data_IF_315985881920
#
_entry.id   IF_315985881920
#
_cell.length_a   1.000
_cell.length_b   1.000
_cell.length_c   1.000
_cell.angle_alpha   90.00
_cell.angle_beta   90.00
_cell.angle_gamma   90.00
#
_symmetry.space_group_name_H-M   'P 1'
#
loop_
_entity.id
_entity.type
_entity.pdbx_description
1 polymer ?
#
# COMPACT_ATOMS: atom_id res chain seq x y z
N UNK A 1 12.10 24.18 -3.34
CA UNK A 1 11.64 23.69 -4.69
C UNK A 1 11.20 24.64 -5.85
N UNK A 2 11.54 24.18 -6.75
CA UNK A 2 11.22 24.59 -8.09
C UNK A 2 10.34 25.56 -8.93
N UNK A 3 9.89 26.30 -9.23
CA UNK A 3 8.87 26.72 -9.80
C UNK A 3 7.77 25.86 -10.40
N UNK A 4 8.24 24.61 -11.27
CA UNK A 4 7.48 23.66 -11.75
C UNK A 4 6.93 23.12 -11.11
N UNK A 5 7.77 22.56 -10.15
CA UNK A 5 6.94 21.24 -8.75
C UNK A 5 6.39 22.25 -8.30
N UNK A 6 6.17 23.43 -7.92
CA UNK A 6 5.45 24.16 -7.10
C UNK A 6 4.21 24.54 -7.76
N UNK A 7 4.22 24.47 -9.12
CA UNK A 7 3.01 25.18 -10.02
C UNK A 7 1.94 23.23 -10.20
N UNK A 8 2.51 22.47 -9.88
CA UNK A 8 2.22 21.18 -9.97
C UNK A 8 1.17 21.30 -8.62
N UNK A 9 1.71 21.30 -7.29
CA UNK A 9 1.05 20.46 -6.43
C UNK A 9 0.62 21.85 -6.52
N UNK A 10 0.60 22.99 -6.55
CA UNK A 10 -0.81 24.16 -5.98
C UNK A 10 -1.74 23.95 -6.87
N UNK A 11 -1.78 23.14 -8.40
CA UNK A 11 -3.02 23.14 -9.33
C UNK A 11 -3.77 21.48 -8.78
N UNK A 12 -2.81 20.66 -7.97
CA UNK A 12 -3.48 19.18 -7.71
C UNK A 12 -4.14 19.86 -6.26
N UNK A 13 -3.74 20.80 -5.27
CA UNK A 13 -4.67 21.18 -4.13
C UNK A 13 -5.97 21.85 -4.53
N UNK A 14 -5.91 22.24 -5.86
CA UNK A 14 -7.39 22.44 -6.35
C UNK A 14 -8.23 21.82 -6.64
N UNK A 15 -7.43 20.46 -6.64
CA UNK A 15 -8.72 19.42 -7.64
C UNK A 15 -9.79 18.84 -6.46
N UNK A 16 -10.27 18.41 -7.18
CA UNK A 16 -11.74 17.70 -6.51
C UNK A 16 -11.01 16.29 -5.16
N UNK A 17 -10.16 15.41 -6.20
CA UNK A 17 -9.21 14.49 -5.53
C UNK A 17 -8.81 14.76 -4.10
N UNK A 18 -8.39 15.91 -4.33
CA UNK A 18 -7.43 16.51 -2.82
C UNK A 18 -8.36 17.42 -1.99
N UNK A 19 -9.45 17.95 -2.70
CA UNK A 19 -10.26 18.46 -1.36
C UNK A 19 -11.16 17.35 -0.90
N UNK A 20 -11.50 16.07 -1.61
CA UNK A 20 -11.76 15.14 -1.06
C UNK A 20 -11.59 14.67 -0.14
N UNK A 21 -9.74 14.38 0.34
CA UNK A 21 -8.82 14.06 1.47
C UNK A 21 -9.04 15.36 1.99
N UNK A 22 -9.02 16.49 1.89
CA UNK A 22 -8.42 17.39 2.57
C UNK A 22 -10.27 17.84 3.69
N UNK A 23 -10.86 17.64 3.27
CA UNK A 23 -12.62 17.82 3.99
C UNK A 23 -12.99 16.56 4.60
N UNK A 24 -12.68 15.27 4.39
CA UNK A 24 -12.81 13.99 4.54
C UNK A 24 -12.68 14.27 6.54
N UNK A 25 -13.69 14.24 7.21
CA UNK A 25 -13.95 14.04 8.72
C UNK A 25 -13.75 13.23 9.44
N UNK A 26 -13.53 11.61 8.41
CA UNK A 26 -13.38 10.46 9.07
C UNK A 26 -11.73 10.42 8.48
N UNK A 27 -11.20 9.60 9.24
CA UNK A 27 -10.27 8.75 8.70
C UNK A 27 -10.48 7.65 7.14
N UNK A 28 -9.94 8.66 5.96
CA UNK A 28 -10.34 8.22 4.61
C UNK A 28 -10.28 6.69 4.44
N UNK A 29 -9.58 5.89 5.12
CA UNK A 29 -9.26 4.38 5.42
C UNK A 29 -10.34 3.77 6.40
N UNK A 30 -11.07 3.95 6.94
CA UNK A 30 -11.50 3.83 8.38
C UNK A 30 -12.20 2.37 8.02
N UNK A 31 -12.87 1.48 7.38
CA UNK A 31 -13.03 0.39 6.70
C UNK A 31 -12.01 -0.46 6.62
N UNK A 32 -10.87 0.18 6.16
CA UNK A 32 -9.51 -0.99 6.08
C UNK A 32 -9.23 -1.00 7.38
N UNK A 33 -8.98 -0.08 8.36
CA UNK A 33 -8.43 -0.14 10.16
C UNK A 33 -9.08 -1.24 10.80
N UNK A 34 -11.10 -0.49 10.39
CA UNK A 34 -12.24 -1.25 11.12
C UNK A 34 -11.75 -2.84 10.75
N UNK A 35 -11.24 -3.09 9.62
CA UNK A 35 -11.36 -4.55 9.14
C UNK A 35 -10.13 -5.45 9.55
N UNK A 36 -8.90 -4.47 9.58
CA UNK A 36 -8.14 -4.77 10.43
C UNK A 36 -8.24 -5.19 12.16
N UNK A 37 -8.57 -4.49 12.56
CA UNK A 37 -9.05 -4.77 14.07
C UNK A 37 -9.92 -5.59 14.52
N UNK A 38 -10.85 -5.87 13.47
CA UNK A 38 -11.91 -7.13 13.69
C UNK A 38 -10.81 -8.49 13.27
N UNK A 39 -10.01 -8.60 12.28
CA UNK A 39 -9.03 -9.73 11.45
C UNK A 39 -8.21 -9.98 12.61
N UNK A 40 -7.39 -8.97 13.59
CA UNK A 40 -6.44 -9.14 14.72
C UNK A 40 -7.71 -9.87 15.76
N UNK A 41 -9.10 -9.11 16.29
CA UNK A 41 -9.44 -9.82 17.76
C UNK A 41 -9.84 -11.11 17.62
N UNK A 42 -10.01 -11.56 16.08
CA UNK A 42 -11.17 -12.73 15.77
C UNK A 42 -10.25 -13.36 16.06
N UNK A 43 -10.56 -14.73 17.20
CA UNK A 43 -10.50 -15.94 18.13
C UNK A 43 -10.75 -17.21 16.96
N UNK A 44 -9.39 -17.86 17.20
CA UNK A 44 -9.09 -18.39 16.33
C UNK A 44 -8.72 -19.87 17.31
N UNK A 45 -9.64 -21.07 17.29
CA UNK A 45 -8.97 -22.33 18.16
C UNK A 45 -7.53 -23.25 17.78
N UNK A 46 -6.87 -23.45 19.03
CA UNK A 46 -5.32 -23.68 18.78
C UNK A 46 -5.08 -24.11 17.67
N UNK A 47 -5.96 -25.21 17.20
CA UNK A 47 -5.63 -26.65 16.12
C UNK A 47 -5.70 -25.89 14.64
N UNK A 48 -6.63 -24.85 15.09
CA UNK A 48 -6.96 -23.94 13.74
C UNK A 48 -5.82 -22.61 13.59
N UNK A 49 -5.09 -22.46 14.84
CA UNK A 49 -3.86 -21.44 14.30
C UNK A 49 -2.58 -22.53 13.68
N UNK A 50 -2.56 -23.76 14.38
CA UNK A 50 -2.01 -24.63 14.12
C UNK A 50 -2.12 -24.73 12.76
N UNK A 51 -3.06 -25.33 12.38
CA UNK A 51 -3.33 -25.80 10.38
C UNK A 51 -2.62 -24.64 9.78
N UNK A 52 -3.66 -23.17 10.11
CA UNK A 52 -2.93 -21.82 9.12
C UNK A 52 -1.81 -21.63 9.36
N UNK A 53 -0.82 -22.31 10.03
CA UNK A 53 0.34 -21.61 10.02
C UNK A 53 1.39 -22.65 9.22
N UNK A 54 0.72 -24.21 9.62
CA UNK A 54 1.59 -25.49 8.47
C UNK A 54 0.84 -25.22 7.16
N UNK A 55 -0.37 -24.55 6.63
CA UNK A 55 -0.35 -24.59 5.44
C UNK A 55 0.10 -23.03 5.22
N UNK A 56 0.45 -22.02 5.89
CA UNK A 56 0.31 -21.07 5.17
C UNK A 56 0.65 -20.18 3.83
N UNK A 57 1.54 -21.68 2.99
CA UNK A 57 2.05 -21.89 1.74
C UNK A 57 1.28 -22.10 0.81
N UNK A 58 0.00 -22.49 0.96
CA UNK A 58 -0.51 -23.13 0.18
C UNK A 58 -2.17 -22.78 -0.42
N UNK A 59 -2.09 -21.50 -0.73
CA UNK A 59 -2.97 -20.40 -0.89
C UNK A 59 -3.86 -21.30 -1.75
N UNK A 60 -4.20 -21.93 -2.63
CA UNK A 60 -5.19 -22.65 -3.36
C UNK A 60 -6.17 -23.21 -2.28
N UNK A 61 -5.26 -24.65 -1.10
CA UNK A 61 -5.93 -25.35 -0.15
C UNK A 61 -6.49 -24.55 0.94
N UNK A 62 -5.76 -23.07 1.13
CA UNK A 62 -6.44 -21.79 2.20
C UNK A 62 -7.64 -21.46 1.65
N UNK A 63 -7.89 -20.67 0.33
CA UNK A 63 -8.69 -20.34 -0.53
C UNK A 63 -9.67 -21.27 -0.42
N UNK A 64 -9.83 -22.19 -0.67
CA UNK A 64 -10.85 -23.60 -1.13
C UNK A 64 -11.35 -23.54 0.85
N UNK A 65 -10.42 -23.65 1.44
CA UNK A 65 -11.09 -23.95 3.31
C UNK A 65 -11.57 -22.44 3.43
N UNK A 66 -11.28 -21.42 3.29
CA UNK A 66 -12.13 -20.23 3.48
C UNK A 66 -13.08 -19.42 2.63
N UNK A 67 -13.60 -20.25 1.54
CA UNK A 67 -14.61 -20.37 0.69
C UNK A 67 -16.36 -21.62 1.37
N UNK A 68 -15.41 -22.53 1.25
CA UNK A 68 -16.16 -24.04 2.01
C UNK A 68 -16.26 -24.40 3.13
N UNK A 69 -15.23 -24.17 4.18
CA UNK A 69 -15.69 -24.01 5.46
C UNK A 69 -16.09 -23.18 6.51
N UNK A 70 -17.16 -23.43 7.32
CA UNK A 70 -17.58 -22.98 8.11
C UNK A 70 -17.09 -22.05 9.62
N UNK A 71 -16.06 -23.08 9.99
CA UNK A 71 -14.89 -22.89 10.97
C UNK A 71 -13.56 -21.50 10.23
N UNK A 72 -13.28 -21.65 9.35
CA UNK A 72 -12.51 -21.03 8.59
C UNK A 72 -12.97 -19.48 7.56
N UNK A 73 -14.49 -19.78 6.99
CA UNK A 73 -15.03 -18.65 6.61
C UNK A 73 -14.80 -17.76 6.72
N UNK A 74 -15.36 -17.21 8.01
CA UNK A 74 -15.10 -15.37 8.48
C UNK A 74 -13.72 -15.43 8.91
N UNK A 75 -12.72 -16.09 9.13
CA UNK A 75 -11.44 -15.71 8.99
C UNK A 75 -10.42 -15.48 7.18
N UNK A 76 -11.35 -16.38 6.56
CA UNK A 76 -11.02 -16.32 4.96
C UNK A 76 -11.81 -14.70 4.55
N UNK A 77 -12.90 -14.72 5.03
CA UNK A 77 -13.98 -13.03 4.81
C UNK A 77 -12.88 -11.94 4.66
N UNK A 78 -12.50 -12.03 6.45
CA UNK A 78 -12.01 -10.84 6.86
C UNK A 78 -10.48 -10.56 6.06
N UNK A 79 -10.02 -11.38 5.44
CA UNK A 79 -8.76 -11.78 4.94
C UNK A 79 -8.55 -10.98 3.52
N UNK A 80 -9.86 -11.31 2.60
CA UNK A 80 -9.91 -11.28 1.55
C UNK A 80 -10.44 -9.61 1.66
N UNK A 81 -11.09 -9.62 2.53
CA UNK A 81 -11.56 -8.25 2.92
C UNK A 81 -10.95 -6.58 2.67
N UNK A 82 -10.10 -7.02 3.68
CA UNK A 82 -8.63 -6.24 4.27
C UNK A 82 -7.68 -6.57 3.00
N UNK A 83 -7.17 -7.15 2.31
CA UNK A 83 -6.86 -7.29 1.18
C UNK A 83 -7.32 -6.45 -0.30
N UNK A 84 -8.83 -6.24 -0.36
CA UNK A 84 -9.25 -5.72 -1.23
C UNK A 84 -9.54 -4.22 -0.89
N UNK A 85 -9.37 -3.68 0.09
CA UNK A 85 -8.91 -1.80 0.29
C UNK A 85 -7.54 -1.36 0.38
N UNK A 86 -6.52 -3.13 0.68
CA UNK A 86 -5.01 -2.29 0.22
C UNK A 86 -4.60 -2.30 -0.92
N UNK A 87 -5.15 -3.47 -1.98
CA UNK A 87 -4.76 -3.50 -3.10
C UNK A 87 -5.61 -3.69 -4.44
N UNK A 88 -5.34 -2.89 -5.45
CA UNK A 88 -6.27 -2.25 -6.79
C UNK A 88 -6.36 -4.09 -7.66
N UNK A 89 -5.74 -4.84 -6.77
CA UNK A 89 -5.58 -6.65 -8.13
C UNK A 89 -6.06 -7.11 -7.11
N UNK A 90 -6.64 -6.96 -5.76
CA UNK A 90 -7.28 -8.21 -5.10
C UNK A 90 -8.59 -8.67 -5.47
N UNK A 91 -8.02 -9.71 -5.38
CA UNK A 91 -9.21 -10.83 -5.79
C UNK A 91 -10.60 -10.90 -5.09
N UNK A 92 -11.98 -10.38 -6.31
CA UNK A 92 -12.85 -10.47 -5.93
C UNK A 92 -13.25 -9.07 -5.41
N UNK A 93 -12.40 -8.19 -5.75
CA UNK A 93 -12.20 -6.78 -4.51
C UNK A 93 -13.69 -5.74 -5.24
N UNK A 94 -14.39 -6.56 -5.85
CA UNK A 94 -15.75 -5.48 -6.20
C UNK A 94 -16.69 -5.76 -5.43
N UNK A 95 -16.71 -7.33 -4.64
CA UNK A 95 -17.66 -8.34 -3.66
C UNK A 95 -16.96 -7.40 -1.89
N UNK A 96 -15.63 -7.69 -2.29
CA UNK A 96 -15.23 -7.29 -0.52
C UNK A 96 -15.03 -5.75 -0.22
N UNK A 97 -14.57 -4.81 -1.42
CA UNK A 97 -14.41 -3.63 -0.95
C UNK A 97 -15.62 -3.04 -0.97
N UNK A 98 -15.85 -2.43 0.40
CA UNK A 98 -17.09 -1.81 0.59
C UNK A 98 -17.29 -0.30 0.32
N UNK A 99 -15.80 0.61 -0.23
CA UNK A 99 -16.13 1.97 0.22
C UNK A 99 -17.04 2.16 -1.91
N UNK A 100 -17.53 3.07 -1.55
CA UNK A 100 -18.31 3.09 -2.65
C UNK A 100 -17.73 3.50 -4.00
N UNK A 101 -16.74 3.89 -4.32
CA UNK A 101 -15.63 4.61 -5.19
C UNK A 101 -14.78 3.56 -5.50
N UNK A 102 -14.52 2.25 -4.24
CA UNK A 102 -13.99 1.17 -4.59
C UNK A 102 -12.17 1.86 -3.80
N UNK A 103 -11.75 2.75 -3.08
CA UNK A 103 -10.65 3.57 -3.15
C UNK A 103 -9.95 1.85 -2.61
N UNK A 104 -8.72 1.77 -2.58
CA UNK A 104 -7.38 1.41 -2.01
C UNK A 104 -6.83 2.26 -1.20
N UNK A 105 -5.79 1.13 -0.71
CA UNK A 105 -4.07 2.43 -0.12
C UNK A 105 -3.23 2.34 -0.89
N UNK A 106 -3.02 1.38 -2.25
CA UNK A 106 -2.26 2.00 -3.45
C UNK A 106 -2.49 0.68 -4.39
N UNK A 107 -1.92 0.60 -5.68
CA UNK A 107 -1.83 -0.50 -6.70
C UNK A 107 -0.16 -1.22 -5.53
N UNK A 108 -0.46 -2.07 -4.97
CA UNK A 108 0.98 -2.82 -4.11
C UNK A 108 1.76 -3.55 -5.51
N UNK A 109 0.77 -4.58 -5.79
CA UNK A 109 1.69 -5.28 -6.82
C UNK A 109 2.03 -6.21 -6.38
N UNK A 110 1.45 -6.69 -5.12
CA UNK A 110 1.41 -8.06 -4.38
C UNK A 110 0.56 -9.05 -4.78
N UNK A 111 1.29 -9.97 -4.67
CA UNK A 111 0.27 -11.45 -5.10
C UNK A 111 -0.85 -12.15 -3.84
N UNK A 112 -1.67 -12.55 -4.31
CA UNK A 112 -2.72 -13.12 -3.32
C UNK A 112 -1.67 -14.23 -2.31
N UNK A 113 -1.13 -15.12 -2.71
CA UNK A 113 -0.33 -15.63 -1.77
C UNK A 113 0.40 -15.24 -0.73
N UNK A 114 1.18 -13.97 -1.33
CA UNK A 114 1.86 -13.33 -0.24
C UNK A 114 1.28 -12.80 0.63
N UNK A 115 -0.03 -11.87 0.41
CA UNK A 115 -0.74 -11.30 1.29
C UNK A 115 -1.49 -12.11 2.25
N UNK A 116 -2.22 -13.26 1.70
CA UNK A 116 -2.46 -14.26 2.61
C UNK A 116 -1.70 -14.90 3.60
N UNK A 117 -0.20 -15.51 3.33
CA UNK A 117 1.21 -16.16 3.90
C UNK A 117 0.80 -14.99 5.08
N UNK A 118 1.33 -13.98 4.79
CA UNK A 118 2.09 -12.64 5.82
C UNK A 118 1.12 -12.25 6.83
N UNK A 119 -0.84 -12.06 6.02
CA UNK A 119 -1.66 -11.85 6.98
C UNK A 119 -1.85 -12.72 8.12
N UNK A 120 -1.48 -14.37 7.59
CA UNK A 120 -1.33 -15.34 8.71
C UNK A 120 -0.31 -15.26 9.31
N UNK A 121 0.86 -15.13 9.12
CA UNK A 121 1.52 -15.38 10.28
C UNK A 121 2.03 -13.61 10.99
N UNK A 122 1.18 -12.57 10.20
CA UNK A 122 1.46 -11.18 11.32
C UNK A 122 0.48 -11.38 12.51
N UNK A 123 -1.07 -12.37 11.97
CA UNK A 123 -2.18 -12.58 13.11
C UNK A 123 -1.44 -12.88 14.37
N UNK A 124 -0.42 -14.41 14.17
CA UNK A 124 -0.45 -15.43 14.94
C UNK A 124 0.82 -15.20 15.65
N UNK A 125 1.97 -14.21 15.09
CA UNK A 125 3.40 -14.49 15.43
C UNK A 125 3.75 -12.51 15.93
N UNK A 126 2.98 -11.96 15.42
CA UNK A 126 3.47 -10.23 15.63
C UNK A 126 4.30 -10.20 14.70
N UNK A 127 4.46 -10.98 13.23
CA UNK A 127 6.07 -11.04 12.19
C UNK A 127 5.33 -10.52 10.75
N UNK A 128 5.87 -9.00 10.07
CA UNK A 128 5.67 -9.05 8.97
C UNK A 128 7.17 -8.99 8.06
N UNK A 129 7.17 -9.38 7.19
CA UNK A 129 8.62 -9.18 6.14
C UNK A 129 8.54 -7.73 5.76
N UNK A 130 9.52 -7.24 5.66
CA UNK A 130 9.90 -6.10 5.00
C UNK A 130 9.12 -6.15 3.65
N UNK A 131 8.69 -4.37 3.13
CA UNK A 131 7.86 -4.31 1.97
C UNK A 131 6.35 -4.12 2.11
N UNK A 132 5.52 -4.06 0.39
CA UNK A 132 4.37 -3.49 0.95
C UNK A 132 3.30 -3.73 1.91
N UNK A 133 3.10 -5.25 1.87
CA UNK A 133 2.32 -5.43 2.65
C UNK A 133 2.54 -5.02 4.56
N UNK A 134 4.00 -4.97 5.12
CA UNK A 134 4.24 -4.42 6.43
C UNK A 134 3.89 -2.77 5.82
N UNK A 135 4.41 -2.23 4.86
CA UNK A 135 4.12 -0.40 5.01
C UNK A 135 2.38 -0.44 5.16
N UNK A 136 1.64 -1.73 4.25
CA UNK A 136 0.05 -0.83 4.34
C UNK A 136 -0.48 -1.67 6.09
N UNK A 137 -0.14 -2.59 6.30
CA UNK A 137 -0.39 -2.77 7.81
C UNK A 137 0.14 -1.60 8.59
N UNK A 138 1.10 -0.98 9.00
CA UNK A 138 2.40 0.10 9.47
C UNK A 138 0.94 1.22 9.13
N UNK A 139 0.55 1.51 8.39
CA UNK A 139 -0.34 2.39 7.43
C UNK A 139 -1.87 2.38 8.27
N UNK A 140 -2.58 1.45 8.49
CA UNK A 140 -3.93 1.27 9.20
C UNK A 140 -3.42 1.21 10.67
N UNK A 141 -2.32 0.90 11.34
CA UNK A 141 -2.05 1.05 13.11
C UNK A 141 -2.04 1.99 13.13
N UNK A 142 -1.43 2.99 11.99
CA UNK A 142 -0.82 4.24 12.64
C UNK A 142 -0.36 5.43 11.27
N UNK A 143 -2.05 5.77 11.19
CA UNK A 143 -1.91 6.36 9.42
C UNK A 143 -1.03 7.53 9.79
N UNK A 144 -1.51 8.80 10.83
CA UNK A 144 -0.46 9.66 10.88
C UNK A 144 1.11 9.84 11.11
N UNK A 145 1.45 8.68 11.00
CA UNK A 145 2.99 8.45 10.72
C UNK A 145 3.43 7.37 10.20
N UNK A 146 2.69 6.88 8.97
CA UNK A 146 3.14 5.87 7.50
C UNK A 146 2.27 6.36 6.63
N UNK A 147 2.73 6.24 5.49
CA UNK A 147 2.33 6.59 4.19
C UNK A 147 1.70 5.21 3.49
N UNK A 148 1.20 5.72 2.94
CA UNK A 148 0.08 4.79 1.26
C UNK A 148 0.66 4.73 0.50
N UNK A 149 2.33 4.94 0.21
CA UNK A 149 3.06 4.59 -0.48
C UNK A 149 3.96 3.25 -0.08
N UNK A 150 3.44 2.19 -0.69
CA UNK A 150 3.87 0.69 0.26
C UNK A 150 5.35 0.54 -0.35
N UNK A 151 5.98 1.01 -1.39
CA UNK A 151 7.12 0.45 -2.20
C UNK A 151 7.95 1.17 -1.74
N UNK A 152 8.98 0.66 -0.98
CA UNK A 152 10.06 1.10 -0.86
C UNK A 152 11.14 1.39 -1.81
N UNK A 153 11.22 0.79 -3.05
CA UNK A 153 11.48 1.64 -4.45
C UNK A 153 11.35 2.63 -4.71
N UNK A 154 9.87 3.58 -4.36
CA UNK A 154 9.42 4.54 -4.76
C UNK A 154 9.80 5.54 -3.53
N UNK A 155 9.69 4.92 -2.34
CA UNK A 155 10.22 5.87 -1.24
C UNK A 155 11.75 6.32 -1.51
N UNK A 156 12.34 5.30 -2.00
CA UNK A 156 13.70 5.60 -2.25
C UNK A 156 14.10 6.69 -3.24
N UNK A 157 13.07 6.33 -4.77
CA UNK A 157 13.69 7.60 -5.21
C UNK A 157 12.99 8.69 -5.11
N UNK A 158 11.78 9.00 -4.47
CA UNK A 158 11.20 9.85 -3.67
C UNK A 158 12.72 10.97 -3.42
N UNK A 159 12.81 10.27 -2.12
CA UNK A 159 14.08 10.44 -1.26
C UNK A 159 15.28 11.42 -2.26
N UNK A 160 16.21 10.31 -3.29
CA UNK A 160 16.84 11.02 -3.69
C UNK A 160 16.56 11.61 -4.93
N UNK A 161 15.36 11.73 -5.68
CA UNK A 161 15.32 12.76 -6.49
C UNK A 161 14.41 14.17 -6.70
N UNK A 162 13.42 13.90 -5.45
CA UNK A 162 12.44 15.12 -4.99
C UNK A 162 13.33 15.79 -3.96
N UNK A 163 13.64 15.07 -2.75
CA UNK A 163 14.09 15.85 -1.56
C UNK A 163 15.74 15.67 -1.63
N UNK A 164 16.43 14.93 -2.78
CA UNK A 164 18.18 15.42 -2.39
C UNK A 164 18.99 14.73 -1.43
N UNK A 165 17.62 13.65 -0.68
CA UNK A 165 18.36 12.98 0.13
C UNK A 165 18.88 11.46 -0.09
N UNK A 166 19.42 10.69 0.80
CA UNK A 166 19.60 9.31 1.01
C UNK A 166 18.33 9.13 1.72
N UNK A 167 17.70 7.86 0.96
CA UNK A 167 16.64 7.42 1.92
C UNK A 167 17.24 6.72 3.48
N UNK A 168 16.33 7.12 4.11
CA UNK A 168 16.20 6.59 5.39
C UNK A 168 14.37 6.31 6.10
N UNK A 169 14.39 5.24 6.40
CA UNK A 169 13.26 4.80 6.71
C UNK A 169 12.83 5.93 8.48
N UNK A 170 13.61 5.93 8.80
CA UNK A 170 13.48 6.74 10.23
C UNK A 170 13.45 8.58 9.95
N UNK A 171 14.00 9.00 9.52
CA UNK A 171 13.49 10.23 8.85
C UNK A 171 12.55 10.14 8.10
N UNK A 172 12.01 9.43 6.97
CA UNK A 172 11.16 9.50 5.98
C UNK A 172 10.11 10.43 5.86
N UNK A 173 9.31 10.04 7.28
CA UNK A 173 8.30 10.75 7.85
C UNK A 173 8.49 12.55 7.60
N UNK A 174 9.46 12.75 8.15
CA UNK A 174 10.38 14.28 8.58
C UNK A 174 10.47 15.02 7.00
N UNK A 175 11.42 13.97 6.13
CA UNK A 175 11.65 14.24 4.93
C UNK A 175 10.39 15.05 4.24
N UNK A 176 9.19 14.18 4.19
CA UNK A 176 7.78 14.63 3.53
C UNK A 176 7.80 15.38 3.97
N UNK A 177 7.56 15.65 5.59
CA UNK A 177 6.59 17.25 6.05
C UNK A 177 7.15 18.29 5.47
N UNK A 178 8.80 18.57 5.43
CA UNK A 178 9.56 19.12 5.33
C UNK A 178 9.47 19.94 4.01
N UNK A 179 9.31 18.72 3.08
CA UNK A 179 9.15 19.05 1.48
C UNK A 179 8.00 19.49 0.83
N UNK A 180 7.12 19.50 2.09
CA UNK A 180 5.64 19.91 1.60
C UNK A 180 5.31 21.23 2.52
N UNK A 181 6.01 21.89 3.81
CA UNK A 181 5.59 22.85 4.87
C UNK A 181 5.65 23.47 4.28
N UNK A 182 6.08 24.66 2.70
CA UNK A 182 5.61 25.83 2.07
C UNK A 182 4.44 25.83 1.82
N UNK A 183 3.38 24.62 1.88
CA UNK A 183 2.36 24.69 1.06
C UNK A 183 1.37 25.19 2.51
N UNK A 184 1.63 24.98 3.81
CA UNK A 184 0.32 25.42 5.02
C UNK A 184 -0.52 24.54 4.64
N UNK A 185 -0.34 22.81 4.59
CA UNK A 185 -1.74 22.43 4.14
C UNK A 185 -2.26 22.02 5.32
N UNK A 186 -3.65 22.17 5.36
CA UNK A 186 -4.27 21.28 6.93
C UNK A 186 -5.45 19.92 6.29
N UNK A 187 -5.72 19.54 7.13
CA UNK A 187 -6.51 18.35 6.61
C UNK A 187 -7.48 18.22 7.97
N UNK A 188 -8.82 18.14 7.69
CA UNK A 188 -9.81 17.98 9.10
C UNK A 188 -9.72 16.68 9.78
N UNK A 189 -8.74 15.04 9.70
CA UNK A 189 -8.61 14.62 10.08
C UNK A 189 -7.12 14.59 10.08
N UNK A 190 -6.40 14.02 10.94
CA UNK A 190 -4.76 14.15 10.56
C UNK A 190 -4.21 13.13 10.11
N UNK A 191 -5.12 11.91 10.35
CA UNK A 191 -4.73 10.59 9.99
C UNK A 191 -4.87 10.05 8.50
N UNK A 192 -5.14 11.89 7.82
CA UNK A 192 -5.70 11.54 6.57
C UNK A 192 -4.16 11.97 5.68
N UNK A 193 -3.50 12.95 6.17
CA UNK A 193 -2.67 14.10 6.17
C UNK A 193 -1.40 13.30 5.50
N UNK A 194 -0.52 12.01 5.67
CA UNK A 194 0.17 11.16 5.20
C UNK A 194 -0.56 10.61 3.90
N UNK A 195 -1.52 10.18 3.87
CA UNK A 195 -2.31 10.22 2.37
C UNK A 195 -2.25 11.23 1.40
N UNK A 196 -2.18 12.30 1.60
CA UNK A 196 -2.67 13.28 1.06
C UNK A 196 -1.09 13.60 0.57
N UNK A 197 -0.15 13.85 1.36
CA UNK A 197 0.98 13.74 0.62
C UNK A 197 1.57 12.78 -0.14
N UNK A 198 1.29 11.60 0.55
CA UNK A 198 1.10 10.80 -0.59
C UNK A 198 0.61 10.63 -2.33
N UNK A 199 -0.52 10.92 -2.30
CA UNK A 199 -1.14 11.08 -3.30
C UNK A 199 -0.51 12.64 -4.40
N UNK A 200 -0.13 14.19 -3.37
CA UNK A 200 0.18 14.63 -4.23
C UNK A 200 1.89 14.56 -4.90
N UNK A 201 2.31 14.21 -4.42
CA UNK A 201 4.01 13.10 -4.84
C UNK A 201 3.79 12.32 -5.80
N UNK A 202 2.35 11.08 -5.78
CA UNK A 202 2.16 10.71 -7.51
C UNK A 202 1.90 11.75 -8.11
N UNK A 203 0.81 12.31 -8.09
CA UNK A 203 0.88 13.53 -9.13
C UNK A 203 1.60 14.27 -10.05
N UNK A 204 2.97 14.29 -8.84
CA UNK A 204 4.57 14.87 -9.66
C UNK A 204 4.85 13.48 -9.92
N UNK A 205 4.68 12.50 -10.09
CA UNK A 205 5.42 11.18 -10.49
C UNK A 205 6.44 11.39 -11.48
N UNK A 206 6.09 12.40 -12.57
CA UNK A 206 7.48 12.87 -13.63
C UNK A 206 8.56 13.31 -13.23
N UNK A 207 8.76 14.18 -12.07
CA UNK A 207 9.59 14.60 -11.49
C UNK A 207 10.09 14.00 -10.76
N UNK A 208 9.97 12.25 -10.33
CA UNK A 208 11.14 11.38 -9.23
C UNK A 208 10.88 10.18 -9.64
N UNK A 209 10.06 9.58 -10.45
CA UNK A 209 9.89 8.21 -11.17
C UNK A 209 11.60 8.37 -12.10
N UNK A 210 12.62 7.52 -12.16
CA UNK A 210 13.14 7.49 -13.23
C UNK A 210 12.88 6.78 -14.10
N UNK A 211 13.24 7.00 -15.59
CA UNK A 211 13.36 6.85 -16.51
C UNK A 211 13.81 5.30 -16.40
N UNK A 212 13.25 4.10 -16.47
CA UNK A 212 13.92 2.94 -16.51
C UNK A 212 14.25 2.85 -17.83
N UNK A 213 15.59 3.75 -18.02
CA UNK A 213 16.54 3.35 -19.04
C UNK A 213 17.47 1.97 -18.59
N UNK A 214 16.56 0.37 -19.24
CA UNK A 214 16.93 -0.55 -18.82
C UNK A 214 16.16 -1.28 -19.68
N UNK A 215 16.22 -1.42 -21.13
CA UNK A 215 16.10 -2.32 -22.46
C UNK A 215 16.63 -1.79 -23.42
N UNK A 216 17.96 -1.39 -23.47
CA UNK A 216 18.77 -1.53 -24.74
C UNK A 216 19.48 -3.18 -24.34
N UNK A 217 18.43 -4.04 -25.57
CA UNK A 217 19.19 -5.13 -25.60
C UNK A 217 20.01 -5.42 -26.68
N UNK A 218 21.59 -5.24 -26.57
CA UNK A 218 22.41 -5.74 -27.45
C UNK A 218 21.76 -6.73 -28.08
N UNK A 219 21.39 -6.53 -29.13
CA UNK A 219 21.57 -8.23 -30.10
C UNK A 219 22.25 -8.40 -30.94
N UNK A 220 23.53 -8.45 -30.44
CA UNK A 220 24.48 -9.49 -30.67
C UNK A 220 24.05 -10.99 -31.39
N UNK A 221 23.63 -10.50 -32.57
CA UNK A 221 23.42 -11.87 -33.55
C UNK A 221 23.75 -11.30 -34.89
N UNK A 222 25.26 -10.82 -34.56
CA UNK A 222 25.82 -11.25 -36.44
C UNK A 222 26.21 -12.39 -36.94
N UNK A 223 24.91 -12.98 -37.33
CA UNK A 223 24.97 -14.16 -38.29
C UNK A 223 26.23 -14.20 -39.32
N UNK A 224 26.99 -14.84 -39.14
CA UNK A 224 27.74 -15.47 -40.31
C UNK A 224 27.32 -15.69 -41.49
N UNK A 225 27.43 -15.44 -43.05
CA UNK A 225 27.03 -15.44 -44.18
C UNK A 225 28.18 -16.37 -44.43
N UNK A 226 27.90 -17.70 -44.32
CA UNK A 226 29.06 -18.58 -44.90
C UNK A 226 28.49 -19.36 -46.42
N UNK A 227 29.31 -18.63 -47.75
CA UNK A 227 28.90 -19.15 -48.80
C UNK A 227 28.96 -20.67 -48.87
#
# INVERSE_FOLDING_TARGET
MNDKIRNKIQNFLRSETCLLIINEPDFYFQKAKDTLDEYLNLEVTGRGKEFLLDNKKDYHKLKDLFENNDEFYEFGRLIFTLISYCDTNANRKKEFNLYEDKRVLALASVRMNSWVEQLIVFKFTGELQAGSIRNAINYLQAPADHFTMLSENHRNQICENLFGKTYNEATFKGDFFEFFSEFYISVQNDNNYTHLLTRMSYDINTEWKGNIIGLVCPDDTVRSIRH
#
